data_IF_239432832879
#
_entry.id   IF_239432832879
#
_cell.length_a   1.000
_cell.length_b   1.000
_cell.length_c   1.000
_cell.angle_alpha   90.00
_cell.angle_beta   90.00
_cell.angle_gamma   90.00
#
_symmetry.space_group_name_H-M   'P 1'
#
loop_
_entity.id
_entity.type
_entity.pdbx_description
1 polymer ?
#
# COMPACT_ATOMS: atom_id res chain seq x y z
N UNK A 1 10.15 2.07 26.70
CA UNK A 1 10.35 0.79 26.23
C UNK A 1 8.39 0.49 26.18
N UNK A 2 7.94 0.73 24.61
CA UNK A 2 6.17 0.32 25.01
C UNK A 2 6.11 -1.08 23.98
N UNK A 3 5.97 -2.05 24.86
CA UNK A 3 5.88 -3.68 23.49
C UNK A 3 4.48 -3.65 23.33
N UNK A 4 4.38 -3.05 22.25
CA UNK A 4 2.79 -3.42 21.80
C UNK A 4 2.34 -4.82 20.84
N UNK A 5 1.57 -5.37 21.95
CA UNK A 5 1.13 -6.62 21.66
C UNK A 5 0.25 -6.83 20.78
N UNK A 6 0.61 -7.76 19.36
CA UNK A 6 -0.27 -8.12 18.11
C UNK A 6 -1.40 -8.91 18.91
N UNK A 7 -2.36 -8.35 19.25
CA UNK A 7 -3.86 -9.22 19.76
C UNK A 7 -4.17 -9.62 18.28
N UNK A 8 -4.06 -11.35 18.36
CA UNK A 8 -4.41 -12.62 17.16
C UNK A 8 -6.25 -11.81 17.44
N UNK A 9 -6.81 -11.99 16.61
CA UNK A 9 -8.41 -11.97 16.56
C UNK A 9 -8.78 -13.93 15.94
N UNK A 10 -9.58 -14.19 16.31
CA UNK A 10 -9.67 -15.81 16.28
C UNK A 10 -10.46 -16.28 15.20
N UNK A 11 -10.00 -17.35 14.14
CA UNK A 11 -10.27 -17.63 13.02
C UNK A 11 -11.58 -17.83 13.09
N UNK A 12 -12.48 -17.21 12.13
CA UNK A 12 -13.35 -17.83 10.81
C UNK A 12 -13.32 -17.37 9.55
N UNK A 13 -13.61 -19.27 9.01
CA UNK A 13 -13.13 -19.22 7.57
C UNK A 13 -13.63 -17.89 6.87
N UNK A 14 -12.49 -17.06 5.98
CA UNK A 14 -13.06 -15.95 5.07
C UNK A 14 -13.42 -16.51 3.99
N UNK A 15 -14.52 -16.32 3.37
CA UNK A 15 -14.88 -16.50 2.07
C UNK A 15 -13.50 -16.39 0.99
N UNK A 16 -13.14 -17.01 0.27
CA UNK A 16 -11.99 -17.00 -0.72
C UNK A 16 -12.26 -16.59 -1.59
N UNK A 17 -12.44 -14.97 -1.75
CA UNK A 17 -12.60 -14.39 -2.89
C UNK A 17 -12.93 -12.46 -2.10
N UNK A 18 -12.66 -12.44 -0.88
CA UNK A 18 -12.56 -10.62 -0.51
C UNK A 18 -11.14 -10.34 -0.37
N UNK A 19 -11.22 -8.94 -0.40
CA UNK A 19 -9.38 -8.80 -0.71
C UNK A 19 -9.06 -8.42 0.67
N UNK A 20 -7.70 -8.38 1.10
CA UNK A 20 -6.66 -7.81 2.44
C UNK A 20 -7.67 -6.87 2.72
N UNK A 21 -7.85 -6.80 4.34
CA UNK A 21 -7.77 -4.99 4.17
C UNK A 21 -7.36 -5.13 5.89
N UNK A 22 -6.48 -3.88 5.69
CA UNK A 22 -5.80 -3.64 6.91
C UNK A 22 -5.97 -2.22 7.44
N UNK A 23 -6.02 -1.97 8.36
CA UNK A 23 -6.38 -0.50 9.03
C UNK A 23 -5.15 0.19 8.57
N UNK A 24 -5.51 1.46 8.68
CA UNK A 24 -4.69 2.47 8.56
C UNK A 24 -3.44 2.43 9.82
N UNK A 25 -2.43 2.33 9.99
CA UNK A 25 -0.99 2.92 10.76
C UNK A 25 -1.68 4.26 10.80
N UNK A 26 -1.06 4.69 12.43
CA UNK A 26 -1.02 6.36 12.79
C UNK A 26 0.07 7.18 11.28
N UNK A 27 0.97 6.24 11.09
CA UNK A 27 1.52 7.27 9.96
C UNK A 27 0.51 7.60 8.71
N UNK A 28 -0.17 6.20 8.45
CA UNK A 28 -0.94 6.95 6.85
C UNK A 28 -2.09 7.67 7.11
N UNK A 29 -2.60 8.07 9.08
CA UNK A 29 -3.83 8.62 8.86
C UNK A 29 -3.37 9.93 9.02
N UNK A 30 -1.76 10.14 9.00
CA UNK A 30 -1.83 11.51 9.66
C UNK A 30 -1.25 12.16 8.23
N UNK A 31 -0.48 11.19 7.07
CA UNK A 31 -0.31 11.57 5.56
C UNK A 31 -1.96 11.78 5.16
N UNK A 32 -2.74 10.83 5.44
CA UNK A 32 -3.89 11.23 4.92
C UNK A 32 -4.26 12.44 5.30
N UNK A 33 -4.16 13.06 6.36
CA UNK A 33 -4.68 13.97 6.93
C UNK A 33 -4.00 15.19 6.65
N UNK A 34 -2.69 15.40 6.18
CA UNK A 34 -1.69 16.75 5.88
C UNK A 34 -1.84 16.80 4.46
N UNK A 35 -2.98 15.38 3.00
CA UNK A 35 -2.79 15.77 1.92
C UNK A 35 -3.61 16.86 1.35
N UNK A 36 -2.95 17.61 0.44
CA UNK A 36 -3.09 18.47 -0.09
C UNK A 36 -2.82 18.56 -1.89
N UNK A 37 -3.78 18.59 -2.65
CA UNK A 37 -3.76 18.18 -4.01
C UNK A 37 -2.50 19.18 -4.43
N UNK A 38 -2.37 20.48 -4.05
CA UNK A 38 -1.24 21.08 -4.78
C UNK A 38 0.14 20.75 -4.37
N UNK A 39 0.61 19.94 -3.14
CA UNK A 39 1.50 19.82 -2.96
C UNK A 39 1.29 17.89 -2.68
N UNK A 40 1.67 17.01 -3.46
CA UNK A 40 1.75 16.19 -3.38
C UNK A 40 2.74 15.59 -2.82
N UNK A 41 2.17 14.18 -1.42
CA UNK A 41 3.65 13.66 -0.88
C UNK A 41 4.64 12.30 -2.42
N UNK A 42 4.50 12.39 -3.01
CA UNK A 42 5.04 11.50 -3.53
C UNK A 42 7.14 11.76 -3.39
N UNK A 43 7.34 10.36 -3.48
CA UNK A 43 9.03 10.12 -3.60
C UNK A 43 9.01 10.16 -4.92
N UNK A 44 10.13 10.91 -5.11
CA UNK A 44 10.92 10.61 -6.45
C UNK A 44 12.34 10.22 -6.71
N UNK A 45 12.60 9.26 -7.37
CA UNK A 45 14.24 8.77 -6.96
C UNK A 45 14.49 8.37 -8.38
N UNK A 46 16.00 8.70 -8.30
CA UNK A 46 16.91 9.13 -9.76
C UNK A 46 17.94 7.88 -9.50
N UNK A 47 18.11 7.11 -10.51
CA UNK A 47 18.99 6.04 -10.28
C UNK A 47 19.89 5.78 -11.48
N UNK A 48 21.58 6.43 -11.50
CA UNK A 48 22.15 5.87 -12.72
C UNK A 48 22.36 4.56 -12.66
N UNK A 49 22.45 3.75 -13.92
CA UNK A 49 22.14 2.79 -14.39
C UNK A 49 23.49 2.54 -15.51
N UNK A 50 24.69 1.81 -15.44
CA UNK A 50 25.84 1.79 -16.49
C UNK A 50 25.06 0.96 -17.65
N UNK A 51 25.66 1.39 -19.01
CA UNK A 51 25.15 1.29 -19.98
C UNK A 51 24.14 1.67 -20.77
N UNK A 52 23.37 0.82 -21.64
CA UNK A 52 21.92 0.91 -22.26
C UNK A 52 20.89 0.17 -21.56
N UNK A 53 19.51 1.07 -21.13
CA UNK A 53 18.87 0.46 -20.39
C UNK A 53 17.53 -0.04 -21.33
N UNK A 54 17.58 -1.41 -21.63
CA UNK A 54 16.19 -1.93 -21.94
C UNK A 54 14.66 -1.47 -21.12
N UNK A 55 14.17 -0.63 -21.93
CA UNK A 55 12.52 -0.31 -21.45
C UNK A 55 11.79 -1.49 -21.01
N UNK A 56 11.76 -2.53 -21.68
CA UNK A 56 10.38 -3.46 -21.72
C UNK A 56 11.11 -4.46 -20.70
N UNK A 57 12.35 -4.90 -20.57
CA UNK A 57 12.77 -5.40 -19.50
C UNK A 57 12.39 -4.87 -18.06
N UNK A 58 13.23 -3.33 -18.25
CA UNK A 58 13.13 -2.71 -16.62
C UNK A 58 11.54 -2.81 -16.07
N UNK A 59 10.55 -2.09 -17.23
CA UNK A 59 9.14 -2.25 -16.86
C UNK A 59 8.43 -3.60 -16.21
N UNK A 60 8.97 -4.58 -17.01
CA UNK A 60 8.44 -6.22 -16.35
C UNK A 60 9.08 -6.73 -15.21
N UNK A 61 10.73 -6.07 -14.88
CA UNK A 61 11.28 -5.92 -13.70
C UNK A 61 10.45 -5.71 -12.50
N UNK A 62 10.15 -4.06 -13.05
CA UNK A 62 9.73 -3.20 -11.62
C UNK A 62 8.34 -4.04 -11.30
N UNK A 63 7.52 -3.99 -12.11
CA UNK A 63 5.96 -4.71 -12.23
C UNK A 63 6.12 -6.26 -11.20
N UNK A 64 7.05 -7.34 -11.56
CA UNK A 64 7.59 -8.17 -10.98
C UNK A 64 7.84 -8.40 -9.05
N UNK A 65 8.34 -6.95 -9.09
CA UNK A 65 8.91 -6.46 -7.96
C UNK A 65 8.10 -6.02 -7.04
N UNK A 66 6.79 -5.18 -7.40
CA UNK A 66 6.02 -4.76 -7.11
C UNK A 66 5.14 -5.68 -6.85
N UNK A 67 5.00 -6.81 -7.43
CA UNK A 67 4.25 -7.71 -7.01
C UNK A 67 4.34 -8.79 -5.51
N UNK A 68 6.04 -8.74 -5.97
CA UNK A 68 6.78 -9.34 -4.26
C UNK A 68 6.18 -8.61 -3.38
N UNK A 69 5.56 -7.38 -2.97
CA UNK A 69 6.01 -6.51 -1.69
C UNK A 69 4.58 -6.55 -1.67
N UNK A 70 3.34 -6.64 -1.18
CA UNK A 70 2.16 -6.53 -0.62
C UNK A 70 1.96 -5.35 -0.65
N UNK A 71 2.78 -4.16 0.40
CA UNK A 71 2.55 -3.29 0.70
C UNK A 71 2.29 -2.63 -0.64
N UNK A 72 3.50 -2.54 -1.97
CA UNK A 72 2.87 -1.47 -2.90
C UNK A 72 1.65 -1.50 -3.67
N UNK A 73 0.89 -2.77 -3.58
CA UNK A 73 -0.63 -3.06 -3.81
C UNK A 73 -1.13 -2.66 -3.39
N UNK A 74 -1.59 -1.91 -2.24
CA UNK A 74 -2.37 -1.38 -1.16
C UNK A 74 -2.68 -0.16 -1.65
N UNK A 75 -4.20 -0.10 -1.88
CA UNK A 75 -4.87 1.45 -1.70
C UNK A 75 -5.50 1.74 -0.99
N UNK A 76 -5.77 3.17 -0.99
CA UNK A 76 -6.81 3.67 -0.28
C UNK A 76 -8.65 3.43 -0.78
N UNK A 77 -9.02 2.47 0.77
CA UNK A 77 -10.39 1.66 0.04
C UNK A 77 -11.19 3.09 0.14
N UNK A 78 -12.41 3.08 -0.82
CA UNK A 78 -13.29 4.26 -1.17
C UNK A 78 -14.06 4.35 0.11
N UNK A 79 -14.96 5.43 1.15
CA UNK A 79 -15.31 5.00 1.70
C UNK A 79 -16.70 5.57 2.21
N UNK A 80 -17.57 5.09 2.65
CA UNK A 80 -18.58 5.76 2.17
C UNK A 80 -18.92 7.16 3.90
N UNK A 81 -20.35 8.10 3.70
CA UNK A 81 -19.86 8.76 4.79
C UNK A 81 -20.17 8.63 6.03
N UNK A 82 -20.57 7.45 6.56
CA UNK A 82 -20.43 6.91 8.01
C UNK A 82 -19.23 6.08 8.32
N UNK A 83 -17.97 6.01 7.72
CA UNK A 83 -17.10 5.23 7.66
C UNK A 83 -16.30 6.05 8.91
N UNK A 84 -15.76 5.56 9.83
CA UNK A 84 -15.02 6.37 11.01
C UNK A 84 -13.57 5.72 11.04
N UNK A 85 -12.81 5.00 10.52
CA UNK A 85 -11.37 4.64 9.98
C UNK A 85 -11.24 4.92 8.45
N UNK A 86 -9.85 4.95 8.29
CA UNK A 86 -9.15 4.22 6.84
C UNK A 86 -9.01 2.97 6.89
N UNK A 87 -8.73 2.51 5.79
CA UNK A 87 -8.68 1.14 5.59
C UNK A 87 -7.53 0.94 3.81
N UNK A 88 -6.57 -0.02 4.38
CA UNK A 88 -5.80 -0.20 2.84
C UNK A 88 -6.60 -1.34 2.73
N UNK A 89 -6.68 -1.50 0.94
CA UNK A 89 -7.48 -2.78 0.47
C UNK A 89 -6.86 -3.17 -0.42
N UNK A 90 -5.86 -4.16 -0.76
CA UNK A 90 -4.79 -5.63 -1.28
C UNK A 90 -5.66 -5.09 -2.73
N UNK A 91 -4.99 -5.07 -3.54
CA UNK A 91 -5.15 -4.90 -5.05
C UNK A 91 -4.61 -6.60 -5.44
N UNK A 92 -5.16 -6.79 -7.00
CA UNK A 92 -4.67 -7.99 -7.11
C UNK A 92 -3.14 -7.98 -8.28
N UNK A 93 -2.49 -6.58 -8.40
CA UNK A 93 -1.73 -6.40 -9.38
C UNK A 93 -1.28 -5.17 -9.31
N UNK A 94 0.17 -4.76 -9.59
CA UNK A 94 0.10 -2.92 -9.34
C UNK A 94 -0.56 -2.11 -10.87
#
# INVERSE_FOLDING_TARGET
>A
MATTQHQRAPGGGRPSGQPVRVPFPVVDEVARHCAQDAEPSTVHIEIHLPGRVDEERLRSAFAASLARHPRALMRERPRGPLARRYEWELTGGP
#
